data_IF_413555829402
#
_entry.id   IF_413555829402
#
_cell.length_a   1.000
_cell.length_b   1.000
_cell.length_c   1.000
_cell.angle_alpha   90.00
_cell.angle_beta   90.00
_cell.angle_gamma   90.00
#
_symmetry.space_group_name_H-M   'P 1'
#
loop_
_entity.id
_entity.type
_entity.pdbx_description
1 polymer ?
#
# COMPACT_ATOMS: atom_id res chain seq x y z
N UNK A 1 -0.88 -13.61 25.37
CA UNK A 1 -0.64 -13.87 27.56
C UNK A 1 -1.72 -14.56 26.74
N UNK A 2 -1.43 -16.33 27.23
CA UNK A 2 -2.02 -16.88 27.05
C UNK A 2 -2.79 -17.60 28.40
N UNK A 3 -4.24 -17.05 28.48
CA UNK A 3 -5.20 -17.85 29.17
C UNK A 3 -5.77 -19.09 28.93
N UNK A 4 -5.21 -20.87 29.64
CA UNK A 4 -5.78 -21.95 29.33
C UNK A 4 -6.77 -22.17 30.68
N UNK A 5 -8.20 -22.14 30.37
CA UNK A 5 -9.09 -22.83 31.66
C UNK A 5 -8.92 -24.09 31.46
N UNK A 6 -8.78 -25.24 32.67
CA UNK A 6 -8.15 -26.16 32.55
C UNK A 6 -9.87 -27.12 33.27
N UNK A 7 -10.51 -27.43 32.56
CA UNK A 7 -11.29 -28.51 32.53
C UNK A 7 -10.94 -29.82 32.69
N UNK A 8 -11.25 -31.00 33.58
CA UNK A 8 -10.48 -32.16 33.77
C UNK A 8 -11.53 -33.06 33.80
N UNK A 9 -11.77 -33.56 32.17
CA UNK A 9 -12.33 -34.84 32.26
C UNK A 9 -11.51 -35.21 30.72
N UNK A 10 -11.33 -36.92 30.93
CA UNK A 10 -11.12 -37.57 29.90
C UNK A 10 -12.00 -38.09 28.93
N UNK A 11 -11.95 -36.74 27.48
CA UNK A 11 -12.51 -37.45 26.67
C UNK A 11 -11.95 -36.27 25.38
N UNK A 12 -11.62 -37.19 24.16
CA UNK A 12 -10.30 -36.66 22.95
C UNK A 12 -10.97 -34.74 23.61
N UNK A 13 -9.88 -34.41 23.97
CA UNK A 13 -10.12 -32.62 24.22
C UNK A 13 -8.96 -31.90 22.92
N UNK A 14 -10.48 -31.74 22.06
CA UNK A 14 -10.35 -30.89 20.73
C UNK A 14 -10.06 -29.30 21.65
N UNK A 15 -8.44 -28.98 21.20
CA UNK A 15 -7.87 -28.29 21.64
C UNK A 15 -7.86 -27.44 20.62
N UNK A 16 -8.91 -26.41 20.51
CA UNK A 16 -9.64 -25.20 19.72
C UNK A 16 -8.47 -24.04 20.24
N UNK A 17 -7.16 -24.01 19.01
CA UNK A 17 -6.33 -22.71 19.25
C UNK A 17 -7.21 -22.01 18.43
N UNK A 18 -7.99 -21.08 19.22
CA UNK A 18 -8.45 -19.53 18.64
C UNK A 18 -7.01 -19.02 18.23
N UNK A 19 -6.60 -18.42 16.99
CA UNK A 19 -5.50 -16.85 16.78
C UNK A 19 -6.60 -15.60 17.15
N UNK A 20 -5.69 -14.97 17.89
CA UNK A 20 -6.17 -13.35 18.22
C UNK A 20 -5.42 -12.58 17.64
N UNK A 21 -5.16 -11.81 16.58
CA UNK A 21 -4.35 -10.85 16.41
C UNK A 21 -4.96 -9.73 16.31
N UNK A 22 -3.83 -8.59 16.73
CA UNK A 22 -4.18 -7.55 16.50
C UNK A 22 -3.74 -6.33 15.35
N UNK A 23 -5.03 -6.27 14.48
CA UNK A 23 -5.62 -5.27 13.42
C UNK A 23 -5.42 -4.05 13.87
N UNK A 24 -4.82 -3.58 12.43
CA UNK A 24 -5.01 -2.14 12.22
C UNK A 24 -6.46 -1.49 11.73
N UNK A 25 -6.64 -0.64 12.36
CA UNK A 25 -8.25 0.20 12.27
C UNK A 25 -7.59 1.36 11.90
N UNK A 26 -9.10 1.38 11.07
CA UNK A 26 -9.04 3.50 10.35
C UNK A 26 -10.57 3.41 10.74
N UNK A 27 -11.25 4.68 11.02
CA UNK A 27 -12.13 5.67 11.18
C UNK A 27 -12.16 6.71 11.01
N UNK A 28 -13.23 7.54 10.04
CA UNK A 28 -12.92 8.68 9.26
C UNK A 28 -13.78 9.53 10.36
N UNK A 29 -13.07 10.73 10.80
CA UNK A 29 -13.25 11.76 11.64
C UNK A 29 -13.50 13.08 11.24
N UNK A 30 -13.82 13.46 9.89
CA UNK A 30 -14.19 14.97 9.25
C UNK A 30 -13.41 14.85 8.23
N UNK A 31 -12.93 16.24 7.58
CA UNK A 31 -12.37 16.26 6.22
C UNK A 31 -12.21 18.13 6.73
N UNK A 32 -11.02 18.20 5.79
CA UNK A 32 -10.24 19.52 6.02
C UNK A 32 -9.12 20.02 4.51
N UNK A 33 -8.56 20.95 4.25
CA UNK A 33 -8.34 21.22 3.19
C UNK A 33 -6.46 21.12 3.14
N UNK A 34 -5.71 20.77 2.70
CA UNK A 34 -4.46 20.97 2.60
C UNK A 34 -3.76 20.54 1.71
N UNK A 35 -2.44 20.70 1.27
CA UNK A 35 -1.37 20.41 0.37
C UNK A 35 -1.21 19.18 0.10
N UNK A 36 -0.88 18.65 -1.09
CA UNK A 36 -0.87 17.30 -1.15
C UNK A 36 0.22 17.05 -1.64
N UNK A 37 1.52 16.39 -1.08
CA UNK A 37 3.00 16.28 -2.00
C UNK A 37 2.70 15.38 -2.94
N UNK A 38 1.69 14.44 -3.07
CA UNK A 38 1.75 13.62 -4.90
C UNK A 38 0.84 14.43 -5.63
N UNK A 39 -0.24 14.63 -5.68
CA UNK A 39 -0.92 15.83 -6.26
C UNK A 39 -0.36 17.38 -6.75
N UNK A 40 0.87 18.08 -5.83
CA UNK A 40 1.13 19.07 -5.86
C UNK A 40 0.22 20.01 -5.98
N UNK A 41 -0.54 20.10 -4.97
CA UNK A 41 -1.98 21.22 -5.34
C UNK A 41 -2.78 21.07 -4.33
N UNK A 42 -3.28 22.23 -3.25
CA UNK A 42 -4.22 21.70 -2.63
C UNK A 42 -5.46 20.93 -2.67
N UNK A 43 -5.68 19.87 -2.16
CA UNK A 43 -6.68 18.87 -2.11
C UNK A 43 -7.23 19.12 -0.81
N UNK A 44 -8.54 17.98 -0.70
CA UNK A 44 -9.95 17.71 -0.02
C UNK A 44 -9.35 16.44 1.29
N UNK A 45 -8.89 16.11 2.04
CA UNK A 45 -8.51 14.86 3.04
C UNK A 45 -9.42 14.72 3.73
N UNK A 46 -9.69 13.40 3.66
CA UNK A 46 -10.32 12.78 5.06
C UNK A 46 -9.51 12.39 6.31
N UNK A 47 -9.62 13.44 7.29
CA UNK A 47 -9.04 13.19 8.73
C UNK A 47 -9.86 11.81 9.12
N UNK A 48 -8.38 10.23 9.35
CA UNK A 48 -9.01 8.99 10.05
C UNK A 48 -8.22 9.01 10.89
N UNK A 49 -8.94 8.55 12.27
CA UNK A 49 -8.23 8.13 13.32
C UNK A 49 -7.58 6.40 13.06
N UNK A 50 -6.54 6.43 13.39
CA UNK A 50 -5.96 5.10 12.88
C UNK A 50 -5.86 4.21 14.94
N UNK A 51 -6.11 3.21 14.90
CA UNK A 51 -5.73 1.92 15.85
C UNK A 51 -5.63 0.53 15.83
N UNK A 52 -5.46 -0.04 16.61
CA UNK A 52 -5.65 -1.54 16.99
C UNK A 52 -6.78 -1.63 17.50
N UNK A 53 -7.48 -2.79 16.54
CA UNK A 53 -8.54 -3.75 17.13
C UNK A 53 -7.93 -5.18 17.73
N UNK A 54 -8.78 -5.59 18.15
CA UNK A 54 -8.45 -7.22 18.52
C UNK A 54 -9.76 -7.85 17.30
N UNK A 55 -9.06 -8.98 16.46
CA UNK A 55 -9.65 -9.55 15.61
C UNK A 55 -9.74 -11.15 15.94
N UNK A 56 -10.58 -11.68 15.43
CA UNK A 56 -10.35 -13.01 15.55
C UNK A 56 -11.11 -13.92 13.95
N UNK A 57 -10.87 -14.76 13.11
CA UNK A 57 -11.29 -15.14 12.16
C UNK A 57 -12.14 -13.37 11.06
N UNK A 58 -11.19 -12.52 11.38
CA UNK A 58 -12.01 -10.82 10.76
C UNK A 58 -12.56 -10.58 11.15
N UNK A 59 -13.69 -10.70 12.72
CA UNK A 59 -14.61 -10.25 13.44
C UNK A 59 -14.03 -9.20 14.27
N UNK A 60 -14.30 -8.21 14.44
CA UNK A 60 -13.57 -7.17 15.58
C UNK A 60 -14.28 -7.71 16.48
N UNK A 61 -13.10 -7.67 17.71
CA UNK A 61 -13.66 -8.51 19.32
C UNK A 61 -13.26 -6.98 20.20
N UNK A 62 -14.27 -6.27 20.57
CA UNK A 62 -13.79 -4.86 20.93
C UNK A 62 -13.76 -3.59 20.67
N UNK A 63 -13.73 -2.39 21.63
CA UNK A 63 -13.43 -0.76 20.82
C UNK A 63 -11.99 -1.70 20.07
N UNK A 64 -11.90 -0.47 19.17
CA UNK A 64 -10.27 0.17 18.79
C UNK A 64 -9.66 0.72 19.70
N UNK A 65 -8.39 0.68 20.04
CA UNK A 65 -7.57 1.58 20.70
C UNK A 65 -6.69 2.80 19.41
N UNK A 66 -7.34 3.91 19.40
CA UNK A 66 -6.55 4.75 18.28
C UNK A 66 -5.42 5.68 19.17
N UNK A 67 -4.33 5.46 18.24
CA UNK A 67 -3.10 5.93 18.40
C UNK A 67 -2.62 6.83 17.83
N UNK A 68 -2.84 7.45 16.65
CA UNK A 68 -2.67 8.75 15.88
C UNK A 68 -4.17 8.87 15.14
N UNK A 69 -3.72 10.15 14.54
CA UNK A 69 -4.27 10.64 13.01
C UNK A 69 -3.46 10.91 11.99
N UNK A 70 -4.02 10.45 10.84
CA UNK A 70 -3.74 10.61 9.46
C UNK A 70 -4.05 11.30 8.77
N UNK A 71 -4.13 11.74 7.76
CA UNK A 71 -5.08 12.54 6.58
C UNK A 71 -4.84 11.90 5.07
N UNK A 72 -6.38 11.40 4.33
CA UNK A 72 -5.68 10.82 3.18
C UNK A 72 -6.46 12.03 1.97
N UNK A 73 -5.95 12.03 1.13
CA UNK A 73 -5.69 12.54 -0.07
C UNK A 73 -6.79 12.02 -0.66
N UNK A 74 -8.31 12.81 -1.22
CA UNK A 74 -9.55 12.11 -1.75
C UNK A 74 -9.12 11.86 -2.99
N UNK A 75 -7.91 12.44 -3.70
CA UNK A 75 -7.88 12.09 -5.06
C UNK A 75 -6.80 11.21 -5.45
N UNK A 76 -5.45 11.30 -4.61
CA UNK A 76 -4.31 10.22 -4.83
C UNK A 76 -4.34 9.44 -3.29
N UNK A 77 -5.55 9.18 -2.73
CA UNK A 77 -5.38 8.36 -1.74
C UNK A 77 -3.93 8.23 -0.99
N UNK A 78 -3.30 9.09 -1.01
CA UNK A 78 -1.77 9.42 -0.36
C UNK A 78 -2.06 9.05 1.06
N UNK A 79 -2.18 8.83 2.16
CA UNK A 79 -1.99 9.17 3.40
C UNK A 79 -0.52 9.72 4.33
N UNK A 80 -0.56 11.13 4.71
CA UNK A 80 0.19 11.64 4.71
C UNK A 80 0.08 12.04 6.76
N UNK A 81 0.87 12.70 7.62
CA UNK A 81 0.59 12.59 8.73
C UNK A 81 -0.35 13.94 9.02
N UNK A 82 -1.02 14.22 9.95
CA UNK A 82 -2.36 15.11 10.52
C UNK A 82 -1.63 16.01 11.53
N UNK A 83 -1.56 17.06 11.55
CA UNK A 83 -1.34 17.84 12.75
C UNK A 83 -2.13 19.18 12.99
N UNK A 84 -3.15 18.68 14.11
CA UNK A 84 -4.29 19.41 14.69
C UNK A 84 -3.79 20.25 14.67
N UNK A 85 -3.05 21.10 15.07
CA UNK A 85 -2.63 22.49 15.60
C UNK A 85 -2.37 23.01 14.61
N UNK A 86 -2.48 22.87 12.58
CA UNK A 86 -2.62 23.39 11.91
C UNK A 86 -4.04 23.74 11.54
N UNK A 87 -5.15 23.36 11.62
CA UNK A 87 -6.38 23.04 11.35
C UNK A 87 -7.32 24.13 12.62
N UNK A 88 -8.16 25.04 11.79
CA UNK A 88 -9.13 25.45 12.83
C UNK A 88 -10.10 24.88 13.49
N UNK A 89 -10.54 23.83 12.82
CA UNK A 89 -11.60 22.98 13.09
C UNK A 89 -11.66 21.69 11.75
N UNK A 90 -12.92 21.26 11.65
CA UNK A 90 -13.17 19.51 11.06
C UNK A 90 -14.33 19.88 9.57
N UNK A 91 -14.46 20.04 8.83
CA UNK A 91 -15.91 19.68 8.21
C UNK A 91 -16.41 18.49 8.68
N UNK A 92 -17.73 18.43 8.50
CA UNK A 92 -18.36 16.95 9.19
C UNK A 92 -18.42 15.96 7.78
N UNK A 93 -18.55 17.11 7.12
CA UNK A 93 -19.06 16.65 5.41
C UNK A 93 -17.61 16.98 4.21
N UNK A 94 -17.58 16.29 3.07
CA UNK A 94 -16.98 16.62 1.83
C UNK A 94 -17.56 17.92 1.32
N UNK A 95 -16.76 18.87 0.89
CA UNK A 95 -16.64 20.04 0.56
C UNK A 95 -16.27 20.23 -1.00
N UNK A 96 -16.25 21.32 -1.47
CA UNK A 96 -15.10 21.69 -2.71
C UNK A 96 -14.54 22.14 -1.57
N UNK A 97 -12.97 22.32 -2.37
CA UNK A 97 -11.67 22.87 -1.97
C UNK A 97 -11.93 24.13 -1.49
N UNK A 98 -12.12 25.04 -2.08
CA UNK A 98 -12.12 26.14 -1.36
C UNK A 98 -13.37 26.44 -0.11
N UNK A 99 -14.58 25.61 0.00
CA UNK A 99 -15.12 25.80 1.35
C UNK A 99 -13.99 25.17 2.54
N UNK A 100 -13.73 23.89 1.99
CA UNK A 100 -12.83 23.53 2.99
C UNK A 100 -11.72 24.28 3.44
N UNK A 101 -11.26 25.37 2.67
CA UNK A 101 -9.94 26.19 3.12
C UNK A 101 -10.86 27.04 3.92
N UNK A 102 -11.70 27.49 3.39
CA UNK A 102 -12.31 28.64 4.60
C UNK A 102 -12.73 28.28 6.14
N UNK A 103 -13.32 27.08 5.92
CA UNK A 103 -14.13 26.61 6.73
C UNK A 103 -13.04 25.89 8.25
N UNK A 104 -11.86 25.67 7.32
CA UNK A 104 -10.97 24.55 7.83
C UNK A 104 -8.85 24.77 8.11
N UNK A 105 -8.62 26.03 7.04
CA UNK A 105 -7.40 26.41 6.98
C UNK A 105 -7.53 27.17 6.09
N UNK A 106 -8.07 29.05 6.43
CA UNK A 106 -8.02 30.36 5.96
C UNK A 106 -6.58 30.67 5.60
N UNK A 107 -5.61 29.88 6.57
CA UNK A 107 -4.01 30.47 6.23
C UNK A 107 -3.36 29.43 5.76
N UNK A 108 -4.13 28.78 5.09
CA UNK A 108 -3.22 27.93 3.65
C UNK A 108 -2.67 28.13 3.06
N UNK A 109 -2.69 29.56 2.16
CA UNK A 109 -1.73 30.23 1.88
C UNK A 109 -0.39 30.73 2.30
N UNK A 110 -0.76 31.53 3.50
CA UNK A 110 0.07 32.01 4.30
C UNK A 110 1.22 30.83 4.86
N UNK A 111 0.57 29.55 5.06
CA UNK A 111 1.19 28.84 5.81
C UNK A 111 2.37 28.23 4.57
N UNK A 112 1.84 28.12 3.47
CA UNK A 112 2.60 27.38 2.99
C UNK A 112 2.98 28.03 0.97
N UNK A 113 3.05 29.18 1.33
CA UNK A 113 3.15 30.30 0.08
C UNK A 113 4.79 30.10 -0.44
N UNK A 114 5.63 29.81 0.27
CA UNK A 114 6.91 29.64 -0.15
C UNK A 114 6.72 28.30 -1.27
N UNK A 115 5.84 27.10 -0.70
CA UNK A 115 5.62 25.71 -1.19
C UNK A 115 4.91 26.15 -2.69
N UNK A 116 4.06 26.90 -2.24
CA UNK A 116 3.13 26.92 -3.92
C UNK A 116 3.87 28.03 -4.77
N UNK A 117 4.69 28.92 -4.58
CA UNK A 117 5.79 29.33 -5.43
C UNK A 117 6.77 28.52 -5.81
N UNK A 118 6.99 27.57 -5.17
CA UNK A 118 7.83 26.28 -6.06
C UNK A 118 7.42 25.98 -7.36
N UNK A 119 5.85 25.26 -6.57
CA UNK A 119 4.90 24.70 -8.17
C UNK A 119 4.04 25.63 -8.80
N UNK A 120 4.14 26.83 -8.66
CA UNK A 120 4.36 28.10 -9.49
C UNK A 120 5.01 28.09 -10.32
N UNK A 121 6.32 28.10 -9.87
CA UNK A 121 7.36 28.16 -11.28
C UNK A 121 7.95 27.01 -12.36
N UNK A 122 7.66 25.69 -10.93
CA UNK A 122 7.18 24.26 -11.80
C UNK A 122 6.26 24.53 -13.13
N UNK A 123 5.35 25.09 -12.87
CA UNK A 123 4.13 24.89 -13.89
C UNK A 123 4.55 25.60 -15.04
N UNK A 124 5.19 27.32 -14.68
CA UNK A 124 5.79 28.29 -15.70
C UNK A 124 6.69 27.61 -16.35
N UNK A 125 7.66 27.23 -15.58
CA UNK A 125 9.00 26.62 -16.39
C UNK A 125 9.62 25.72 -15.42
N UNK A 126 9.57 24.33 -16.08
CA UNK A 126 10.53 23.48 -15.15
C UNK A 126 12.16 23.78 -14.91
N UNK A 127 12.61 24.44 -16.23
CA UNK A 127 13.84 24.85 -16.42
C UNK A 127 14.74 25.84 -15.90
N UNK A 128 13.50 26.57 -15.01
CA UNK A 128 14.13 27.68 -14.15
C UNK A 128 14.45 27.53 -12.57
N UNK A 129 14.00 25.88 -12.12
CA UNK A 129 14.54 25.76 -10.87
C UNK A 129 16.10 25.15 -11.27
N UNK A 130 16.45 26.00 -9.68
CA UNK A 130 18.09 25.18 -9.35
C UNK A 130 17.99 23.70 -9.60
N UNK A 131 19.33 23.14 -9.75
CA UNK A 131 19.59 21.87 -10.27
C UNK A 131 19.09 20.99 -8.88
N UNK A 132 19.78 21.81 -7.46
CA UNK A 132 19.62 21.02 -6.28
C UNK A 132 18.32 20.78 -6.14
N UNK A 133 17.23 22.24 -5.86
CA UNK A 133 15.56 22.18 -6.16
C UNK A 133 15.24 20.87 -6.69
N UNK A 134 15.87 20.76 -8.18
CA UNK A 134 15.09 19.70 -8.69
C UNK A 134 15.48 18.40 -8.09
N UNK A 135 16.29 18.31 -8.09
CA UNK A 135 17.22 16.60 -6.95
C UNK A 135 16.36 16.26 -5.63
N UNK A 136 15.49 17.49 -4.79
CA UNK A 136 15.09 17.44 -3.81
C UNK A 136 13.78 17.06 -4.09
N UNK A 137 13.20 17.96 -5.18
CA UNK A 137 11.85 17.30 -5.73
C UNK A 137 11.64 15.99 -6.33
N UNK A 138 12.76 15.95 -6.67
CA UNK A 138 12.70 14.43 -7.52
C UNK A 138 13.08 13.15 -6.34
N UNK A 139 13.89 13.17 -5.39
CA UNK A 139 14.11 12.27 -4.05
C UNK A 139 12.84 12.31 -3.03
N UNK A 140 11.41 13.58 -3.14
CA UNK A 140 10.67 13.34 -1.79
C UNK A 140 9.41 12.54 -1.86
N UNK A 141 9.40 12.11 -3.90
CA UNK A 141 8.32 11.00 -3.75
C UNK A 141 8.82 9.57 -3.05
N UNK A 142 9.86 9.26 -3.40
CA UNK A 142 10.56 8.01 -2.90
C UNK A 142 10.85 8.06 -1.14
N UNK A 143 10.58 9.46 -0.76
CA UNK A 143 10.99 8.77 0.82
C UNK A 143 9.84 9.14 1.20
N UNK A 144 8.68 9.94 0.80
CA UNK A 144 6.75 9.95 1.04
C UNK A 144 6.23 8.55 1.09
N UNK A 145 6.61 7.96 -0.08
CA UNK A 145 6.04 6.40 -0.55
C UNK A 145 6.64 5.38 0.47
N UNK A 146 7.94 5.64 0.99
CA UNK A 146 8.84 5.20 1.48
C UNK A 146 7.69 3.80 2.65
N UNK A 147 7.29 4.71 3.55
CA UNK A 147 6.82 4.28 4.73
C UNK A 147 4.96 3.06 4.28
N UNK A 148 4.42 3.40 3.34
CA UNK A 148 3.60 2.64 2.64
C UNK A 148 4.50 0.90 1.60
N UNK A 149 5.47 1.35 1.26
CA UNK A 149 6.49 0.12 0.56
C UNK A 149 6.62 -0.54 1.56
N UNK A 150 7.51 0.32 2.81
CA UNK A 150 7.88 -0.89 4.02
C UNK A 150 7.00 -1.38 5.02
N UNK A 151 5.95 -0.93 5.06
CA UNK A 151 5.32 -1.31 5.53
C UNK A 151 4.71 -2.63 4.88
N UNK A 152 3.88 -2.93 3.41
CA UNK A 152 3.60 -3.18 2.54
C UNK A 152 4.55 -4.67 1.99
N UNK A 153 5.61 -4.23 2.53
CA UNK A 153 6.94 -5.38 2.00
C UNK A 153 7.11 -6.25 3.56
N UNK A 154 7.20 -5.09 4.97
CA UNK A 154 7.64 -6.00 5.84
C UNK A 154 6.41 -6.68 6.81
N UNK A 155 5.42 -6.67 6.56
CA UNK A 155 4.02 -7.35 6.83
C UNK A 155 3.78 -8.49 5.73
N UNK A 156 3.70 -8.86 6.08
CA UNK A 156 3.97 -10.41 4.77
C UNK A 156 1.95 -10.80 5.41
N UNK A 157 1.56 -9.68 4.73
CA UNK A 157 -0.26 -9.65 4.89
C UNK A 157 -0.54 -10.81 3.29
N UNK A 158 -0.75 -12.41 4.05
CA UNK A 158 -0.66 -13.46 3.40
C UNK A 158 -2.51 -13.30 3.29
N UNK A 159 -3.08 -12.90 1.89
CA UNK A 159 -4.13 -12.51 1.70
C UNK A 159 -5.29 -14.07 2.33
N UNK A 160 -6.16 -14.35 2.15
CA UNK A 160 -6.88 -15.49 3.10
C UNK A 160 -6.74 -16.71 1.78
N UNK A 161 -6.84 -15.71 0.65
CA UNK A 161 -6.44 -16.51 -0.94
C UNK A 161 -5.19 -16.96 -1.05
N UNK A 162 -4.35 -16.18 -0.82
CA UNK A 162 -2.57 -16.95 -0.36
C UNK A 162 -2.12 -17.93 0.51
N UNK A 163 -3.17 -17.62 1.75
CA UNK A 163 -3.28 -18.63 2.94
C UNK A 163 -3.90 -19.83 2.01
N UNK A 164 -4.75 -19.63 1.69
CA UNK A 164 -6.12 -20.95 1.05
C UNK A 164 -4.61 -22.15 0.43
N UNK A 165 -3.95 -21.41 -0.57
CA UNK A 165 -3.05 -21.54 -1.17
C UNK A 165 -2.11 -22.65 -0.85
N UNK A 166 -1.40 -21.84 0.29
CA UNK A 166 -0.62 -22.57 1.01
C UNK A 166 -0.75 -23.44 1.81
N UNK A 167 -2.22 -23.51 2.35
CA UNK A 167 -2.63 -24.39 3.47
C UNK A 167 -2.97 -25.94 2.78
N UNK A 168 -3.88 -25.46 1.80
CA UNK A 168 -4.62 -26.46 0.83
C UNK A 168 -3.80 -26.88 -0.63
N UNK A 169 -2.64 -26.06 -0.89
CA UNK A 169 -2.18 -26.64 -1.91
C UNK A 169 -1.03 -27.36 -1.49
N UNK A 170 -0.49 -27.92 -0.96
CA UNK A 170 0.48 -28.66 -0.11
C UNK A 170 -0.21 -30.26 -0.04
N UNK A 171 -1.35 -30.01 0.66
CA UNK A 171 -1.67 -31.55 0.79
C UNK A 171 -2.20 -32.16 -0.50
N UNK A 172 -3.33 -31.40 -1.22
CA UNK A 172 -3.74 -31.47 -2.68
C UNK A 172 -2.73 -31.92 -3.31
N UNK A 173 -1.48 -31.31 -3.39
CA UNK A 173 -0.10 -31.81 -4.45
C UNK A 173 0.50 -33.30 -3.83
N UNK A 174 1.00 -33.79 -3.06
CA UNK A 174 0.80 -34.57 -2.21
C UNK A 174 -0.33 -35.99 -2.62
N UNK A 175 -1.61 -35.53 -2.48
CA UNK A 175 -2.63 -36.35 -2.80
C UNK A 175 -2.52 -36.69 -4.79
N UNK A 176 -2.15 -35.57 -5.50
CA UNK A 176 -2.51 -36.13 -6.63
C UNK A 176 -0.56 -36.41 -7.02
N UNK A 177 -0.38 -36.96 -6.18
CA UNK A 177 1.23 -37.83 -6.61
C UNK A 177 0.67 -39.48 -6.01
N UNK A 178 0.36 -40.02 -5.00
CA UNK A 178 -0.39 -41.22 -4.91
C UNK A 178 -0.53 -41.50 -5.88
N UNK A 179 -1.67 -41.40 -7.58
CA UNK A 179 -1.59 -42.52 -7.88
C UNK A 179 -0.64 -42.29 -8.99
N UNK A 180 0.38 -41.29 -8.84
CA UNK A 180 1.30 -41.43 -9.56
C UNK A 180 2.51 -42.76 -8.79
N UNK A 181 2.71 -42.68 -8.08
CA UNK A 181 3.52 -43.58 -6.93
C UNK A 181 2.85 -44.83 -7.28
N UNK A 182 1.40 -45.15 -7.00
CA UNK A 182 0.65 -46.85 -7.60
C UNK A 182 1.11 -47.00 -9.12
N UNK A 183 0.83 -46.20 -9.99
CA UNK A 183 1.32 -46.51 -11.33
C UNK A 183 2.57 -46.94 -11.65
N UNK A 184 3.95 -46.26 -11.01
CA UNK A 184 4.98 -46.58 -11.02
C UNK A 184 5.39 -48.29 -10.61
N UNK A 185 4.62 -48.22 -9.51
CA UNK A 185 5.01 -49.52 -8.87
C UNK A 185 4.52 -50.87 -9.72
N UNK A 186 3.17 -50.70 -10.41
CA UNK A 186 2.83 -51.69 -11.35
C UNK A 186 3.63 -52.07 -12.52
N UNK A 187 4.54 -50.48 -12.61
CA UNK A 187 5.90 -51.17 -13.78
C UNK A 187 6.55 -51.46 -13.55
N UNK A 188 6.87 -51.98 -12.01
CA UNK A 188 7.89 -52.53 -11.92
C UNK A 188 9.14 -51.32 -10.67
N UNK A 189 8.55 -50.78 -11.42
CA UNK A 189 9.90 -49.29 -10.24
C UNK A 189 9.62 -49.70 -9.09
N UNK A 190 11.07 -49.65 -8.04
CA UNK A 190 10.67 -49.83 -6.60
C UNK A 190 10.61 -48.17 -6.46
N UNK A 191 9.30 -48.47 -5.39
CA UNK A 191 8.96 -47.37 -4.66
C UNK A 191 9.93 -46.81 -3.76
N UNK A 192 10.65 -47.92 -2.87
CA UNK A 192 11.39 -47.29 -1.63
C UNK A 192 12.53 -46.10 -2.69
N UNK A 193 13.05 -46.27 -3.22
CA UNK A 193 14.03 -45.29 -4.17
C UNK A 193 13.65 -44.73 -4.59
N UNK A 194 12.93 -44.37 -5.48
CA UNK A 194 11.81 -43.39 -6.14
C UNK A 194 10.76 -42.07 -5.22
N UNK A 195 10.61 -42.95 -4.62
CA UNK A 195 9.51 -41.96 -3.14
C UNK A 195 10.10 -40.74 -3.03
N UNK A 196 11.54 -40.85 -2.08
CA UNK A 196 11.86 -39.58 -1.85
C UNK A 196 12.29 -37.72 -2.95
N UNK A 197 12.77 -38.67 -3.96
CA UNK A 197 12.73 -37.76 -5.03
C UNK A 197 11.41 -37.61 -5.71
N UNK A 198 10.54 -37.76 -5.90
CA UNK A 198 9.52 -37.48 -6.52
C UNK A 198 8.73 -36.25 -5.19
N UNK A 199 8.41 -36.55 -3.87
CA UNK A 199 8.36 -35.66 -2.65
C UNK A 199 9.33 -34.62 -2.79
N UNK A 200 10.48 -34.67 -3.31
CA UNK A 200 11.21 -33.68 -3.16
C UNK A 200 11.09 -32.84 -4.22
N UNK A 201 10.76 -32.82 -5.41
CA UNK A 201 10.04 -32.76 -6.71
C UNK A 201 8.97 -31.58 -6.72
N UNK A 202 8.08 -32.22 -5.74
CA UNK A 202 6.74 -31.71 -5.56
C UNK A 202 7.20 -30.67 -4.21
N UNK A 203 7.50 -30.68 -3.57
CA UNK A 203 8.04 -29.72 -2.48
C UNK A 203 8.97 -28.35 -2.93
N UNK A 204 9.70 -29.14 -3.46
CA UNK A 204 10.71 -27.87 -4.31
C UNK A 204 9.84 -26.87 -5.78
N UNK A 205 8.56 -27.41 -6.48
CA UNK A 205 7.69 -27.20 -7.00
C UNK A 205 6.70 -26.28 -6.34
N UNK A 206 6.22 -26.69 -5.36
CA UNK A 206 4.75 -25.83 -4.42
C UNK A 206 6.25 -24.97 -3.79
N UNK A 207 7.28 -24.73 -3.70
CA UNK A 207 7.83 -23.81 -2.90
C UNK A 207 8.02 -22.88 -3.63
N UNK A 208 8.58 -23.10 -5.34
CA UNK A 208 9.25 -22.45 -6.24
C UNK A 208 7.59 -21.46 -6.70
N UNK A 209 6.51 -22.17 -6.65
CA UNK A 209 4.93 -21.65 -6.76
C UNK A 209 4.58 -20.50 -5.69
N UNK A 210 5.17 -21.01 -4.35
CA UNK A 210 4.77 -19.86 -3.49
C UNK A 210 5.69 -18.68 -3.56
N UNK A 211 6.93 -18.74 -3.79
CA UNK A 211 7.77 -17.63 -3.93
C UNK A 211 7.22 -16.72 -5.58
N UNK A 212 6.37 -17.30 -6.40
CA UNK A 212 6.23 -16.75 -7.54
C UNK A 212 5.32 -15.51 -7.20
N UNK A 213 4.09 -16.27 -6.91
CA UNK A 213 2.75 -15.88 -5.80
C UNK A 213 3.32 -14.81 -5.01
N UNK A 214 3.95 -14.75 -4.58
CA UNK A 214 4.55 -13.30 -2.77
C UNK A 214 5.17 -12.39 -4.45
N UNK A 215 6.45 -12.72 -5.22
CA UNK A 215 6.86 -12.05 -5.85
C UNK A 215 5.86 -11.08 -6.53
N UNK A 216 4.80 -11.83 -7.16
CA UNK A 216 3.53 -10.90 -7.90
C UNK A 216 2.75 -10.82 -7.40
N UNK A 217 2.39 -10.83 -6.00
CA UNK A 217 1.48 -10.12 -5.23
C UNK A 217 2.30 -8.11 -5.08
N UNK A 218 3.71 -8.70 -4.61
CA UNK A 218 4.54 -7.49 -4.55
C UNK A 218 4.58 -6.87 -5.89
N UNK A 219 4.85 -7.29 -7.08
CA UNK A 219 4.85 -6.55 -8.28
C UNK A 219 3.53 -5.85 -8.62
N UNK A 220 2.33 -6.15 -8.22
CA UNK A 220 1.03 -6.06 -8.72
C UNK A 220 0.84 -4.82 -7.87
N UNK A 221 1.15 -4.91 -6.55
CA UNK A 221 1.08 -3.81 -5.90
C UNK A 221 1.60 -2.26 -6.13
N UNK A 222 3.36 -3.00 -6.24
CA UNK A 222 3.70 -2.07 -6.74
C UNK A 222 3.44 -0.77 -8.02
N UNK A 223 2.99 -1.74 -9.02
CA UNK A 223 2.29 -1.59 -10.30
C UNK A 223 1.14 -0.79 -10.19
N UNK A 224 0.17 -0.65 -9.04
CA UNK A 224 -1.40 -0.35 -8.79
C UNK A 224 -1.59 0.54 -7.85
N UNK A 225 -0.71 0.75 -6.78
CA UNK A 225 -0.59 1.67 -5.67
C UNK A 225 0.52 2.62 -6.09
N UNK A 226 2.10 2.33 -5.95
CA UNK A 226 2.97 3.24 -5.58
C UNK A 226 3.96 4.14 -7.19
N UNK A 227 3.42 2.99 -8.36
CA UNK A 227 3.60 3.19 -9.62
C UNK A 227 3.13 4.46 -10.33
N UNK A 228 1.44 4.45 -9.90
CA UNK A 228 0.74 5.82 -10.10
C UNK A 228 0.95 6.85 -9.52
N UNK A 229 0.92 7.02 -7.84
CA UNK A 229 1.26 7.94 -6.93
C UNK A 229 2.63 8.81 -7.52
N UNK A 230 3.76 7.50 -7.68
CA UNK A 230 5.12 8.39 -7.81
C UNK A 230 5.14 9.10 -9.12
N UNK A 231 4.35 8.45 -10.26
CA UNK A 231 4.12 9.11 -11.37
C UNK A 231 3.44 10.13 -11.60
N UNK A 232 2.61 10.68 -10.88
CA UNK A 232 2.06 11.96 -10.34
C UNK A 232 2.53 12.72 -10.00
N UNK A 233 3.54 12.21 -8.94
CA UNK A 233 4.10 13.33 -7.94
C UNK A 233 5.42 14.05 -8.82
N UNK A 234 6.08 13.07 -9.78
CA UNK A 234 6.91 13.59 -10.94
C UNK A 234 6.54 14.02 -12.24
N UNK A 235 5.14 14.11 -12.59
CA UNK A 235 4.80 13.70 -13.66
C UNK A 235 5.11 15.43 -14.05
N UNK A 236 5.13 16.52 -13.11
CA UNK A 236 5.46 17.75 -13.88
C UNK A 236 6.88 18.38 -13.96
N UNK A 237 7.87 17.08 -13.73
CA UNK A 237 9.39 17.27 -13.75
C UNK A 237 9.71 16.82 -15.22
N UNK A 238 9.12 15.91 -15.34
CA UNK A 238 9.65 15.10 -16.92
C UNK A 238 11.20 14.91 -16.64
N UNK A 239 11.34 13.69 -15.39
CA UNK A 239 12.89 13.26 -14.90
C UNK A 239 13.24 12.36 -16.49
N UNK A 240 14.58 12.49 -16.70
CA UNK A 240 15.44 12.01 -16.98
C UNK A 240 15.36 10.08 -16.44
N UNK A 241 15.47 9.14 -17.05
CA UNK A 241 16.21 7.78 -16.26
C UNK A 241 17.43 8.04 -15.49
N UNK A 242 18.40 8.48 -16.26
CA UNK A 242 19.98 9.09 -15.35
C UNK A 242 19.64 10.11 -13.97
N UNK A 243 18.30 10.87 -14.20
CA UNK A 243 18.30 11.53 -13.01
C UNK A 243 17.06 10.58 -11.64
N UNK A 244 16.30 9.90 -12.12
CA UNK A 244 15.54 9.17 -10.89
C UNK A 244 16.99 7.91 -10.32
N UNK A 245 17.14 7.49 -11.41
CA UNK A 245 18.62 6.44 -10.89
C UNK A 245 19.50 7.47 -10.29
N UNK A 246 20.00 8.38 -10.44
CA UNK A 246 20.90 9.45 -9.26
C UNK A 246 20.08 9.59 -8.57
N UNK A 247 18.74 10.33 -8.00
CA UNK A 247 18.28 9.94 -6.82
C UNK A 247 17.83 8.85 -5.79
N UNK A 248 18.08 7.81 -6.47
CA UNK A 248 17.96 6.58 -6.10
C UNK A 248 19.15 6.19 -5.66
N UNK A 249 19.92 6.52 -6.44
CA UNK A 249 21.53 5.91 -5.76
C UNK A 249 22.00 6.72 -4.80
N UNK A 250 21.58 8.31 -4.55
CA UNK A 250 21.96 8.93 -3.81
C UNK A 250 21.72 8.66 -2.05
N UNK A 251 20.47 8.23 -2.18
CA UNK A 251 19.97 7.93 -1.05
C UNK A 251 20.48 6.31 -0.43
N UNK A 252 21.76 6.01 -0.57
CA UNK A 252 22.87 4.87 -0.05
C UNK A 252 22.68 4.35 0.60
N UNK A 253 23.23 5.41 1.95
CA UNK A 253 22.66 4.80 3.54
C UNK A 253 21.12 5.18 4.21
N UNK A 254 20.34 4.82 3.58
CA UNK A 254 19.00 4.62 4.56
C UNK A 254 18.07 4.11 4.19
N UNK A 255 16.28 4.41 4.50
CA UNK A 255 15.16 3.51 4.04
C UNK A 255 15.21 2.79 2.98
N UNK A 256 15.33 3.37 1.60
CA UNK A 256 15.05 2.94 0.62
C UNK A 256 15.91 1.73 -0.17
N UNK A 257 15.96 0.83 0.96
CA UNK A 257 16.68 -1.06 0.58
C UNK A 257 15.40 -1.66 -0.79
N UNK A 258 14.58 -1.26 -0.29
CA UNK A 258 13.25 -1.89 -0.75
C UNK A 258 13.10 -1.25 -2.35
N UNK A 259 12.95 0.28 -2.62
CA UNK A 259 13.30 0.46 -3.94
C UNK A 259 14.20 -0.44 -5.12
N UNK A 260 15.39 -0.69 -4.26
CA UNK A 260 16.11 -1.09 -5.32
C UNK A 260 16.42 -2.63 -5.38
N UNK A 261 15.48 -3.37 -4.42
CA UNK A 261 15.11 -4.78 -4.77
C UNK A 261 13.75 -4.62 -5.97
N UNK A 262 13.28 -4.06 -6.44
CA UNK A 262 12.56 -3.84 -7.65
C UNK A 262 13.17 -3.35 -9.12
N UNK A 263 12.60 -4.60 -10.28
CA UNK A 263 13.66 -4.51 -11.21
C UNK A 263 13.59 -2.83 -12.08
N UNK A 264 14.58 -2.66 -12.41
CA UNK A 264 14.66 -1.30 -12.68
C UNK A 264 13.83 -0.59 -13.80
N UNK A 265 13.04 -1.59 -14.83
CA UNK A 265 12.33 -1.40 -16.17
C UNK A 265 11.13 -0.40 -15.71
N UNK A 266 10.98 -0.31 -14.46
CA UNK A 266 9.70 1.09 -14.09
C UNK A 266 10.45 2.21 -14.10
N UNK A 267 11.72 2.48 -13.91
CA UNK A 267 12.27 3.80 -14.12
C UNK A 267 12.01 4.37 -15.81
N UNK A 268 12.23 3.22 -16.40
CA UNK A 268 11.84 3.69 -18.05
C UNK A 268 10.48 3.52 -18.49
N UNK A 269 9.52 3.31 -17.79
CA UNK A 269 7.80 3.52 -17.76
C UNK A 269 7.63 5.09 -17.04
N UNK A 270 8.14 5.28 -16.19
CA UNK A 270 8.37 6.64 -15.72
C UNK A 270 8.60 7.70 -16.86
N UNK A 271 9.71 7.83 -17.02
CA UNK A 271 10.50 8.34 -17.86
C UNK A 271 9.90 8.45 -19.60
N UNK A 272 9.05 7.32 -20.15
CA UNK A 272 8.17 7.68 -21.14
C UNK A 272 6.92 8.32 -20.90
N UNK A 273 6.24 8.28 -19.59
CA UNK A 273 5.27 8.48 -19.10
C UNK A 273 5.12 10.35 -19.62
N UNK A 274 4.18 10.63 -20.20
CA UNK A 274 3.99 12.09 -21.20
C UNK A 274 3.47 12.56 -19.92
N UNK A 275 4.26 14.20 -19.86
CA UNK A 275 4.14 14.90 -18.81
C UNK A 275 2.07 14.95 -19.08
N UNK A 276 1.71 14.76 -17.91
CA UNK A 276 -0.23 15.07 -17.92
C UNK A 276 -0.38 16.19 -18.16
N UNK A 277 -1.32 15.67 -19.89
CA UNK A 277 -1.75 16.98 -20.56
C UNK A 277 -2.51 18.22 -19.71
N UNK A 278 -2.73 18.05 -18.71
CA UNK A 278 -3.64 18.76 -17.58
C UNK A 278 -3.07 18.31 -16.56
N UNK A 279 -2.58 18.91 -15.62
CA UNK A 279 -2.80 19.26 -14.12
C UNK A 279 -4.44 19.26 -14.41
N UNK A 280 -5.17 18.57 -13.17
CA UNK A 280 -6.27 19.14 -12.73
C UNK A 280 -6.56 19.99 -12.35
N UNK A 281 -6.42 20.95 -13.49
CA UNK A 281 -6.91 22.59 -13.00
C UNK A 281 -8.16 22.42 -12.22
N UNK A 282 -8.57 23.45 -11.07
CA UNK A 282 -9.84 23.34 -10.64
C UNK A 282 -10.59 22.85 -11.02
N UNK A 283 -11.04 21.60 -10.50
CA UNK A 283 -12.59 21.53 -11.31
C UNK A 283 -13.57 21.83 -10.22
N UNK A 284 -14.23 22.86 -11.31
CA UNK A 284 -15.28 23.28 -10.95
C UNK A 284 -16.52 22.56 -10.36
N UNK A 285 -16.84 21.68 -9.57
CA UNK A 285 -18.24 21.39 -9.77
C UNK A 285 -18.47 20.08 -10.29
N UNK A 286 -18.20 19.48 -10.90
CA UNK A 286 -19.33 18.72 -12.03
C UNK A 286 -18.38 17.19 -11.63
N UNK A 287 -18.05 16.92 -11.04
CA UNK A 287 -17.58 15.02 -10.87
C UNK A 287 -17.98 14.15 -9.48
N UNK A 288 -18.65 14.77 -8.76
CA UNK A 288 -19.28 14.30 -7.27
C UNK A 288 -19.83 12.99 -8.08
N UNK A 289 -20.52 12.84 -9.18
CA UNK A 289 -21.36 11.57 -9.59
C UNK A 289 -20.30 10.37 -9.61
N UNK A 290 -19.24 9.99 -10.33
CA UNK A 290 -18.48 8.72 -10.50
C UNK A 290 -17.60 8.72 -9.02
N UNK A 291 -17.95 8.88 -8.07
CA UNK A 291 -16.51 8.72 -6.88
C UNK A 291 -17.44 7.89 -5.53
N UNK A 292 -18.87 7.94 -6.20
CA UNK A 292 -20.01 7.02 -5.02
C UNK A 292 -19.55 5.44 -5.23
N UNK A 293 -19.51 5.26 -6.95
CA UNK A 293 -19.64 4.24 -7.38
C UNK A 293 -18.02 3.31 -7.03
N UNK A 294 -17.01 3.26 -6.56
CA UNK A 294 -15.62 2.95 -6.36
C UNK A 294 -15.96 2.93 -4.99
N UNK A 295 -16.21 3.64 -4.30
CA UNK A 295 -16.11 4.01 -2.66
C UNK A 295 -17.40 2.37 -2.20
N UNK A 296 -18.13 1.96 -3.02
CA UNK A 296 -18.61 0.63 -2.49
C UNK A 296 -18.02 -0.47 -2.62
N UNK A 297 -16.63 -0.57 -3.79
CA UNK A 297 -16.11 -1.85 -3.64
C UNK A 297 -14.99 -1.81 -2.45
N UNK A 298 -14.77 -0.54 -1.88
CA UNK A 298 -13.71 -0.82 -0.40
C UNK A 298 -14.46 -1.17 0.33
N UNK A 299 -16.16 -0.99 0.79
CA UNK A 299 -16.44 -1.39 2.09
C UNK A 299 -16.35 -2.96 2.44
N UNK A 300 -15.31 -3.46 2.97
CA UNK A 300 -15.38 -4.67 3.64
C UNK A 300 -17.01 -4.98 4.13
N UNK A 301 -17.80 -6.12 4.05
CA UNK A 301 -18.79 -6.54 4.44
C UNK A 301 -18.55 -6.28 5.89
N UNK A 302 -19.49 -5.76 6.83
CA UNK A 302 -19.45 -6.36 7.98
C UNK A 302 -19.54 -7.26 8.64
#
# INVERSE_FOLDING_TARGET
MFHALRTRRWGSALILIFVVEKHQVTQGCGFVADFCLICRTARAFEVQRVGLAWAMFGLRLGAARYTHEHQVCQSCRQALPHDPSWFKQRASSPGTIDSLIDITQPALVARLGSRLEIEDRIRASVGSLDPAQRADLLRAPFLLLYPQLHQRFATTQLDWRQLAVLVVGLPCALLLLLPIGFLLERIGVPIAQTGPWIAFAAFTGYVGLAIWMFRRARKRFFERAILPAFALAVAGLSPSREELTLALADTRSGPLRHWRRLAPAWLDTIARLPAPARWPSQVTGAAADDAADDDARWRRPA
#
